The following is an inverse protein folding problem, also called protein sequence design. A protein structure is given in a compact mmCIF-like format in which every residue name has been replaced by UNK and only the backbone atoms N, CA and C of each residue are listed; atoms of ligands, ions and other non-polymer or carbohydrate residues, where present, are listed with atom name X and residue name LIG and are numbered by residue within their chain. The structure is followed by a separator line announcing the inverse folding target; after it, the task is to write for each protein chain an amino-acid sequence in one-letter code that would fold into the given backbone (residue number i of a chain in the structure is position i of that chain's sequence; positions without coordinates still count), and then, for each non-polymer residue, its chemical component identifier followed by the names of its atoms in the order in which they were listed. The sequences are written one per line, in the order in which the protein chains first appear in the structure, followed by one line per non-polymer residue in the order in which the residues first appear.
data_IF_957349166042
#
_entry.id   IF_957349166042
#
_cell.length_a   1.000
_cell.length_b   1.000
_cell.length_c   1.000
_cell.angle_alpha   90.00
_cell.angle_beta   90.00
_cell.angle_gamma   90.00
#
_symmetry.space_group_name_H-M   'P 1'
#
loop_
_entity.id
_entity.type
_entity.pdbx_description
1 polymer ?
#
# COMPACT_ATOMS: atom_id res chain seq x y z
N UNK A 1 -33.83 -12.42 65.31
CA UNK A 1 -34.18 -11.54 64.04
C UNK A 1 -33.54 -12.24 63.41
N UNK A 2 -33.34 -13.21 61.92
CA UNK A 2 -34.46 -13.20 60.97
C UNK A 2 -32.90 -12.34 59.78
N UNK A 3 -32.60 -13.01 59.17
CA UNK A 3 -31.83 -13.37 57.59
C UNK A 3 -30.38 -12.39 57.60
N UNK A 4 -29.53 -12.78 56.97
CA UNK A 4 -29.28 -13.41 55.08
C UNK A 4 -27.67 -13.72 55.26
N UNK A 5 -27.85 -14.81 54.59
CA UNK A 5 -27.36 -14.96 53.07
C UNK A 5 -26.60 -14.31 52.28
N UNK A 6 -25.31 -14.18 52.10
CA UNK A 6 -24.95 -14.58 50.90
C UNK A 6 -23.65 -14.94 50.50
N UNK A 7 -22.93 -15.81 49.87
CA UNK A 7 -21.68 -15.85 48.91
C UNK A 7 -20.33 -15.09 48.69
N UNK A 8 -19.28 -15.75 49.00
CA UNK A 8 -18.36 -16.44 48.00
C UNK A 8 -18.18 -15.10 46.54
N UNK A 9 -17.29 -14.18 46.17
CA UNK A 9 -16.48 -14.19 45.48
C UNK A 9 -14.78 -14.51 45.03
N UNK A 10 -14.33 -15.19 44.53
CA UNK A 10 -13.17 -15.44 43.99
C UNK A 10 -12.77 -14.90 42.84
N UNK A 11 -11.70 -13.50 42.66
CA UNK A 11 -11.40 -13.47 41.58
C UNK A 11 -9.99 -13.63 41.20
N UNK A 12 -9.41 -14.49 40.65
CA UNK A 12 -8.41 -15.01 39.69
C UNK A 12 -7.92 -13.19 38.64
N UNK A 13 -7.09 -13.43 39.23
CA UNK A 13 -6.20 -12.32 38.54
C UNK A 13 -5.63 -12.80 37.38
N UNK A 14 -6.50 -12.38 35.96
CA UNK A 14 -6.06 -13.03 34.44
C UNK A 14 -5.05 -12.13 33.98
N UNK A 15 -4.01 -12.75 33.74
CA UNK A 15 -3.18 -12.35 33.01
C UNK A 15 -3.10 -11.59 31.55
N UNK A 16 -3.24 -10.02 31.37
CA UNK A 16 -3.72 -9.48 30.33
C UNK A 16 -2.20 -8.85 29.50
N UNK A 17 -1.24 -10.67 29.06
CA UNK A 17 -0.14 -10.41 27.90
C UNK A 17 -0.91 -9.19 26.83
N UNK A 18 -0.39 -8.30 26.68
CA UNK A 18 -1.17 -7.20 25.40
C UNK A 18 -0.09 -7.65 24.60
N UNK A 19 -0.55 -8.20 23.47
CA UNK A 19 0.11 -8.38 22.43
C UNK A 19 0.36 -7.36 21.80
N UNK A 20 1.80 -7.24 21.45
CA UNK A 20 2.80 -5.97 21.12
C UNK A 20 2.13 -5.55 19.51
N UNK A 21 2.18 -4.67 19.45
CA UNK A 21 1.59 -3.38 18.51
C UNK A 21 2.63 -3.71 17.75
N UNK A 22 2.44 -4.48 16.73
CA UNK A 22 3.21 -4.47 15.03
C UNK A 22 3.13 -3.01 14.78
N UNK A 23 4.16 -2.31 15.52
CA UNK A 23 4.43 -1.26 14.72
C UNK A 23 4.39 -1.24 12.59
N UNK A 24 3.17 -0.88 12.20
CA UNK A 24 3.32 -1.47 10.56
C UNK A 24 4.46 -0.47 9.99
N UNK A 25 5.71 -1.59 9.86
CA UNK A 25 6.18 -0.47 8.78
C UNK A 25 5.81 0.56 7.57
N UNK A 26 6.18 1.26 7.54
CA UNK A 26 5.58 2.38 6.48
C UNK A 26 6.12 1.69 5.14
N UNK A 27 5.87 2.75 3.94
CA UNK A 27 6.18 2.46 2.85
C UNK A 27 7.87 2.39 2.61
N UNK A 28 7.73 1.19 2.15
CA UNK A 28 9.67 1.08 1.45
C UNK A 28 9.36 1.46 0.54
N UNK A 29 10.33 2.19 -0.19
CA UNK A 29 10.75 2.68 -1.45
C UNK A 29 11.55 2.40 -2.28
N UNK A 30 12.43 1.03 -1.94
CA UNK A 30 13.79 0.39 -2.43
C UNK A 30 13.33 -0.22 -3.88
N UNK A 31 14.14 -0.11 -5.11
CA UNK A 31 13.98 -0.98 -6.00
C UNK A 31 14.58 -2.29 -6.35
N UNK A 32 13.71 -3.23 -6.15
CA UNK A 32 14.00 -4.44 -6.29
C UNK A 32 15.39 -5.03 -6.99
N UNK A 33 16.51 -6.25 -6.70
CA UNK A 33 17.48 -6.51 -7.70
C UNK A 33 16.53 -6.81 -9.21
N UNK A 34 17.45 -6.16 -10.16
CA UNK A 34 17.30 -6.44 -11.69
C UNK A 34 15.93 -5.23 -12.15
N UNK A 35 15.60 -4.26 -11.21
CA UNK A 35 14.72 -3.08 -11.89
C UNK A 35 15.78 -2.28 -11.99
N UNK A 36 15.32 -1.23 -13.09
CA UNK A 36 16.29 -0.04 -12.96
C UNK A 36 15.20 1.16 -12.87
N UNK A 37 15.71 2.02 -11.65
CA UNK A 37 14.93 3.47 -11.34
C UNK A 37 14.58 4.16 -12.06
N UNK A 38 13.68 4.69 -12.45
CA UNK A 38 13.25 5.36 -13.11
C UNK A 38 12.71 7.12 -11.98
N UNK A 39 13.53 7.76 -11.88
CA UNK A 39 13.04 9.26 -10.91
C UNK A 39 12.30 10.14 -11.66
N UNK A 40 12.64 9.91 -12.83
CA UNK A 40 11.89 11.51 -13.90
C UNK A 40 10.68 10.98 -14.39
N UNK A 41 9.96 9.55 -14.17
CA UNK A 41 8.49 9.09 -14.15
C UNK A 41 7.89 9.29 -13.21
N UNK A 42 7.25 10.59 -13.43
CA UNK A 42 6.30 11.29 -12.95
C UNK A 42 4.73 11.63 -13.35
N UNK A 43 3.66 11.33 -12.70
CA UNK A 43 2.38 11.28 -13.64
C UNK A 43 1.10 12.02 -12.42
N UNK A 44 0.01 11.89 -12.70
CA UNK A 44 -1.30 12.49 -11.94
C UNK A 44 -1.01 13.74 -11.10
N UNK A 45 -0.91 15.29 -11.54
CA UNK A 45 -0.55 16.21 -10.49
C UNK A 45 1.13 15.84 -10.18
N UNK A 46 1.65 15.34 -9.73
CA UNK A 46 2.98 14.69 -9.42
C UNK A 46 2.65 13.78 -8.03
N UNK A 47 1.42 13.21 -8.17
CA UNK A 47 1.23 12.25 -7.22
C UNK A 47 1.45 11.20 -7.12
N UNK A 48 2.01 9.92 -8.29
CA UNK A 48 3.23 9.36 -8.33
C UNK A 48 4.15 9.84 -8.81
N UNK A 49 5.26 10.05 -7.57
CA UNK A 49 7.00 10.44 -7.83
C UNK A 49 7.87 9.90 -8.68
N UNK A 50 7.44 8.79 -8.54
CA UNK A 50 8.53 7.74 -9.42
C UNK A 50 8.13 6.21 -10.01
N UNK A 51 9.36 5.60 -10.42
CA UNK A 51 8.85 4.28 -10.64
C UNK A 51 10.40 3.47 -10.92
N UNK A 52 10.21 2.31 -10.80
CA UNK A 52 11.42 1.26 -11.33
C UNK A 52 10.68 0.26 -12.45
N UNK A 53 11.50 -0.36 -13.59
CA UNK A 53 11.14 -1.00 -14.17
C UNK A 53 12.08 -2.05 -14.47
N UNK A 54 11.25 -3.11 -14.94
CA UNK A 54 12.37 -4.39 -15.31
C UNK A 54 11.70 -5.02 -16.47
N UNK A 55 12.73 -5.22 -17.62
CA UNK A 55 12.66 -5.62 -19.23
C UNK A 55 11.95 -5.14 -20.18
N UNK A 56 12.07 -3.43 -19.70
CA UNK A 56 11.39 -2.26 -20.29
C UNK A 56 12.30 -1.02 -19.51
N UNK A 57 12.03 0.24 -20.62
CA UNK A 57 12.59 1.05 -20.44
C UNK A 57 12.12 2.83 -19.00
N UNK A 58 12.34 3.49 -19.03
CA UNK A 58 12.11 4.52 -18.10
C UNK A 58 10.81 5.18 -18.96
N UNK A 59 11.49 5.31 -20.42
CA UNK A 59 9.84 6.36 -21.31
C UNK A 59 8.52 5.62 -21.27
N UNK A 60 9.02 3.80 -21.54
CA UNK A 60 7.59 2.85 -21.23
C UNK A 60 7.54 3.18 -20.00
N UNK A 61 7.71 2.58 -18.54
CA UNK A 61 6.95 3.41 -17.49
C UNK A 61 6.45 5.08 -17.56
N UNK A 62 7.20 5.91 -17.96
CA UNK A 62 6.56 6.99 -17.97
C UNK A 62 5.05 7.47 -18.65
N UNK A 63 5.55 6.66 -19.93
CA UNK A 63 3.86 6.85 -20.39
C UNK A 63 2.86 5.74 -20.01
N UNK A 64 3.01 4.64 -19.48
CA UNK A 64 2.36 3.53 -18.50
C UNK A 64 1.60 4.83 -18.02
N UNK A 65 2.71 4.92 -16.69
CA UNK A 65 2.14 5.75 -15.27
C UNK A 65 1.11 6.98 -15.61
N UNK A 66 1.85 7.88 -17.07
CA UNK A 66 0.29 8.65 -17.64
C UNK A 66 -0.85 7.87 -18.10
N UNK A 67 -0.51 6.70 -18.60
CA UNK A 67 -2.23 5.90 -18.93
C UNK A 67 -2.74 5.69 -18.48
N UNK A 68 -1.99 5.21 -16.71
CA UNK A 68 -2.86 4.64 -15.71
C UNK A 68 -3.67 5.65 -14.85
N UNK A 69 -2.25 7.24 -14.66
CA UNK A 69 -3.36 7.80 -14.25
C UNK A 69 -4.55 8.62 -14.68
N UNK A 70 -4.45 8.55 -16.35
CA UNK A 70 -5.57 9.01 -16.93
C UNK A 70 -6.66 8.18 -17.04
N UNK A 71 -6.84 7.10 -15.95
CA UNK A 71 -7.68 5.89 -15.60
C UNK A 71 -7.88 6.01 -14.18
N UNK A 72 -7.23 6.56 -13.66
CA UNK A 72 -7.36 6.81 -12.10
C UNK A 72 -8.06 7.85 -11.88
N UNK A 73 -9.73 7.79 -12.37
CA UNK A 73 -10.59 8.58 -11.93
C UNK A 73 -11.57 8.02 -11.38
N UNK A 74 -11.84 8.16 -10.04
CA UNK A 74 -12.60 7.27 -9.07
C UNK A 74 -12.18 6.73 -7.60
N UNK A 75 -13.73 6.40 -6.77
CA UNK A 75 -12.96 5.85 -6.07
C UNK A 75 -12.13 4.76 -5.47
N UNK A 76 -12.04 3.82 -7.13
CA UNK A 76 -11.08 3.02 -7.25
C UNK A 76 -9.94 3.05 -8.04
N UNK A 77 -8.98 2.71 -7.69
CA UNK A 77 -8.11 2.53 -9.03
C UNK A 77 -8.04 1.49 -9.46
N UNK A 78 -7.51 1.77 -11.08
CA UNK A 78 -7.68 0.79 -11.89
C UNK A 78 -6.43 -0.67 -11.69
N UNK A 79 -7.24 -1.67 -11.90
CA UNK A 79 -6.27 -2.98 -11.50
C UNK A 79 -6.03 -3.78 -13.00
N UNK A 80 -6.19 -2.70 -13.98
CA UNK A 80 -5.79 -3.55 -15.41
C UNK A 80 -5.51 -2.45 -16.02
N UNK A 81 -4.87 -1.87 -17.19
CA UNK A 81 -4.41 -1.17 -17.58
C UNK A 81 -3.54 -1.58 -18.74
N UNK A 82 -3.82 -0.67 -20.51
CA UNK A 82 -3.28 -1.41 -21.34
C UNK A 82 -1.97 -2.70 -21.85
N UNK A 83 -2.91 -3.46 -21.22
CA UNK A 83 -2.92 -5.18 -20.88
C UNK A 83 -1.96 -5.80 -20.08
N UNK A 84 -1.89 -4.58 -18.50
CA UNK A 84 -1.07 -4.79 -17.55
C UNK A 84 -2.09 -5.29 -16.64
N UNK A 85 -1.73 -6.14 -16.04
CA UNK A 85 -2.72 -6.45 -14.47
C UNK A 85 -1.80 -5.88 -13.26
N UNK A 86 -2.50 -4.87 -12.50
CA UNK A 86 -1.99 -4.16 -11.61
C UNK A 86 -2.35 -4.97 -9.82
N UNK A 87 -1.17 -4.96 -9.33
CA UNK A 87 -1.38 -5.20 -7.67
C UNK A 87 -1.01 -3.42 -6.99
N UNK A 88 -2.03 -3.03 -6.05
CA UNK A 88 -1.57 -1.87 -5.51
C UNK A 88 -1.87 -2.49 -4.29
N UNK A 89 -1.19 -1.99 -3.61
CA UNK A 89 -1.40 -1.48 -2.30
C UNK A 89 -1.13 0.01 -1.71
N UNK A 90 -2.00 0.31 -0.33
CA UNK A 90 -2.02 1.66 0.28
C UNK A 90 -1.62 1.34 1.53
N UNK A 91 -1.26 2.92 1.85
CA UNK A 91 -0.63 3.05 3.38
C UNK A 91 -1.56 4.00 3.77
N UNK A 92 -2.71 3.94 4.93
CA UNK A 92 -3.44 4.94 5.31
C UNK A 92 -3.11 5.07 7.16
N UNK A 93 -2.68 6.49 7.88
CA UNK A 93 -3.37 7.02 8.08
C UNK A 93 -4.32 6.59 9.26
N UNK A 94 -4.34 7.19 10.89
CA UNK A 94 -5.34 7.28 11.86
C UNK A 94 -6.63 7.82 11.61
N UNK A 95 -6.77 8.30 10.17
CA UNK A 95 -7.87 9.10 9.94
C UNK A 95 -8.60 8.30 8.73
N UNK A 96 -7.48 7.04 8.20
CA UNK A 96 -7.93 6.28 7.23
C UNK A 96 -7.93 6.86 5.57
N UNK A 97 -7.45 8.23 5.36
CA UNK A 97 -6.55 8.32 4.50
C UNK A 97 -5.10 7.98 3.93
N UNK A 98 -5.01 7.40 2.50
CA UNK A 98 -4.14 7.19 1.68
C UNK A 98 -3.29 8.27 1.90
N UNK A 99 -1.82 8.01 2.57
CA UNK A 99 -0.71 9.27 2.78
C UNK A 99 0.28 8.61 1.41
N UNK A 100 0.47 7.32 1.18
CA UNK A 100 0.96 6.73 0.86
C UNK A 100 0.48 5.15 -0.29
N UNK A 101 1.36 4.94 -1.74
CA UNK A 101 0.66 4.05 -2.17
C UNK A 101 2.21 3.52 -3.19
N UNK A 102 1.65 1.99 -3.58
CA UNK A 102 2.92 0.89 -4.03
C UNK A 102 2.12 0.26 -5.04
N UNK A 103 2.13 0.72 -6.46
CA UNK A 103 0.82 -0.24 -7.58
C UNK A 103 2.45 -1.18 -8.35
N UNK A 104 2.35 -2.19 -8.49
CA UNK A 104 3.10 -3.56 -8.86
C UNK A 104 2.05 -4.08 -10.35
N UNK A 105 2.46 -3.46 -11.71
CA UNK A 105 1.83 -4.01 -13.09
C UNK A 105 2.32 -4.88 -13.80
N UNK A 106 2.21 -5.30 -13.97
CA UNK A 106 2.69 -6.94 -14.88
C UNK A 106 2.25 -7.02 -15.93
N UNK A 107 2.77 -7.28 -17.47
CA UNK A 107 2.80 -7.87 -18.43
C UNK A 107 3.68 -8.72 -19.12
N UNK A 108 3.42 -10.19 -19.54
CA UNK A 108 4.49 -11.10 -19.84
C UNK A 108 5.52 -11.04 -19.06
N UNK A 109 7.08 -10.72 -19.36
CA UNK A 109 7.95 -10.52 -18.48
C UNK A 109 8.17 -8.66 -18.34
N UNK A 110 7.52 -7.75 -18.21
CA UNK A 110 7.56 -6.83 -18.42
C UNK A 110 7.16 -6.47 -16.46
N UNK A 111 7.90 -6.03 -15.71
CA UNK A 111 7.45 -5.10 -14.61
C UNK A 111 7.29 -3.47 -14.21
N UNK A 112 6.30 -3.12 -14.11
CA UNK A 112 6.74 -1.44 -13.77
C UNK A 112 5.73 -1.30 -11.93
N UNK A 113 6.97 -0.81 -11.34
CA UNK A 113 6.64 -0.34 -9.86
C UNK A 113 6.72 1.18 -10.01
N UNK A 114 5.51 1.75 -9.41
CA UNK A 114 5.65 3.32 -8.92
C UNK A 114 4.74 3.55 -8.31
N UNK A 115 5.09 4.74 -7.68
CA UNK A 115 4.97 4.97 -5.78
C UNK A 115 3.94 6.48 -5.99
N UNK A 116 3.24 6.72 -5.59
CA UNK A 116 2.07 7.54 -5.13
C UNK A 116 2.53 7.91 -3.53
N UNK A 117 2.90 9.09 -3.40
CA UNK A 117 2.36 9.69 -2.15
C UNK A 117 1.97 11.55 -1.89
N UNK A 118 1.37 11.54 -1.06
CA UNK A 118 0.86 12.60 -0.81
C UNK A 118 1.27 14.04 0.03
#
# INVERSE_FOLDING_TARGET
MKRWLTALVLTIGVLAATPGAAVAAGPSYDVPQGFTRCPHAVAWHGFFKWASARHTTCAAASRFMRSYAARAHGTTMPRHVAGYACRIHYWRDAEDNVYASRHVCTRDDVAIRFYGMV
#
